data_IF_353243571242
#
_entry.id   IF_353243571242
#
_cell.length_a   1.000
_cell.length_b   1.000
_cell.length_c   1.000
_cell.angle_alpha   90.00
_cell.angle_beta   90.00
_cell.angle_gamma   90.00
#
_symmetry.space_group_name_H-M   'P 1'
#
loop_
_entity.id
_entity.type
_entity.pdbx_description
1 polymer ?
#
# COMPACT_ATOMS: atom_id res chain seq x y z
N UNK A 1 5.05 -21.84 18.19
CA UNK A 1 5.79 -21.42 18.32
C UNK A 1 5.13 -20.07 18.50
N UNK A 2 4.99 -19.19 19.59
CA UNK A 2 3.85 -18.03 20.01
C UNK A 2 4.91 -17.28 18.77
N UNK A 3 4.00 -16.50 17.75
CA UNK A 3 4.57 -15.60 17.55
C UNK A 3 3.77 -14.02 18.41
N UNK A 4 4.88 -13.46 18.98
CA UNK A 4 4.20 -12.30 19.42
C UNK A 4 3.34 -11.66 18.92
N UNK A 5 2.80 -10.65 18.93
CA UNK A 5 1.79 -9.91 18.52
C UNK A 5 1.95 -8.83 17.93
N UNK A 6 3.33 -8.23 17.73
CA UNK A 6 4.31 -7.97 16.83
C UNK A 6 4.58 -8.45 15.57
N UNK A 7 5.21 -9.77 15.39
CA UNK A 7 5.44 -10.52 14.39
C UNK A 7 4.15 -10.89 13.78
N UNK A 8 3.46 -11.32 14.55
CA UNK A 8 1.90 -11.52 13.85
C UNK A 8 1.12 -10.34 13.18
N UNK A 9 1.50 -8.94 13.55
CA UNK A 9 1.20 -7.65 12.93
C UNK A 9 1.90 -7.37 11.66
N UNK A 10 3.51 -7.67 12.14
CA UNK A 10 4.09 -7.90 10.49
C UNK A 10 3.47 -8.74 9.68
N UNK A 11 3.52 -9.86 10.09
CA UNK A 11 3.06 -11.04 8.75
C UNK A 11 1.81 -10.57 7.86
N UNK A 12 1.05 -10.16 8.79
CA UNK A 12 -0.38 -9.47 8.31
C UNK A 12 -0.48 -8.52 7.13
N UNK A 13 0.73 -7.60 7.71
CA UNK A 13 0.89 -6.41 6.81
C UNK A 13 1.73 -7.14 5.67
N UNK A 14 2.61 -7.73 5.29
CA UNK A 14 3.71 -8.66 4.55
C UNK A 14 2.26 -9.59 3.57
N UNK A 15 1.38 -10.26 3.93
CA UNK A 15 0.50 -11.05 3.30
C UNK A 15 -0.60 -10.08 2.78
N UNK A 16 -1.30 -8.86 3.02
CA UNK A 16 -1.93 -7.96 2.14
C UNK A 16 -1.11 -7.40 1.18
N UNK A 17 0.28 -7.06 1.63
CA UNK A 17 0.96 -6.48 0.48
C UNK A 17 1.08 -7.08 -0.44
N UNK A 18 1.94 -8.32 -0.08
CA UNK A 18 1.92 -9.65 -1.24
C UNK A 18 0.45 -9.67 -2.14
N UNK A 19 -0.71 -9.68 -1.86
CA UNK A 19 -1.80 -9.83 -2.01
C UNK A 19 -1.69 -8.92 -3.56
N UNK A 20 -1.61 -7.70 -2.99
CA UNK A 20 -1.88 -6.29 -3.79
C UNK A 20 -0.72 -6.38 -4.56
N UNK A 21 0.03 -6.64 -4.58
CA UNK A 21 1.37 -6.74 -5.39
C UNK A 21 1.44 -7.99 -6.85
N UNK A 22 0.41 -8.72 -6.80
CA UNK A 22 0.55 -9.76 -7.49
C UNK A 22 -0.82 -9.53 -7.97
N UNK A 23 -1.44 -9.02 -8.23
CA UNK A 23 -2.86 -8.29 -8.85
C UNK A 23 -3.15 -6.78 -8.69
N UNK A 24 -2.14 -6.08 -8.87
CA UNK A 24 -2.50 -4.80 -8.53
C UNK A 24 -3.52 -3.91 -9.32
N UNK A 25 -4.17 -4.47 -10.26
CA UNK A 25 -5.05 -3.95 -11.30
C UNK A 25 -6.35 -4.09 -10.52
N UNK A 26 -6.69 -5.03 -9.42
CA UNK A 26 -7.88 -5.45 -8.94
C UNK A 26 -7.82 -4.51 -7.45
N UNK A 27 -6.77 -3.96 -7.01
CA UNK A 27 -7.03 -3.37 -5.60
C UNK A 27 -6.75 -2.26 -5.59
N UNK A 28 -6.24 -1.18 -6.69
CA UNK A 28 -5.62 -0.36 -7.50
C UNK A 28 -6.76 0.48 -8.45
N UNK A 29 -7.80 0.68 -8.39
CA UNK A 29 -8.56 1.84 -8.97
C UNK A 29 -8.88 3.11 -8.33
N UNK A 30 -8.06 3.85 -8.48
CA UNK A 30 -7.96 4.78 -8.01
C UNK A 30 -7.97 6.19 -8.60
N UNK A 31 -9.09 6.92 -8.94
CA UNK A 31 -9.39 8.15 -9.87
C UNK A 31 -9.06 9.22 -8.92
N UNK A 32 -8.77 9.34 -7.59
CA UNK A 32 -8.20 10.48 -6.75
C UNK A 32 -7.56 9.90 -5.77
N UNK A 33 -7.31 10.56 -4.54
CA UNK A 33 -7.13 10.65 -3.11
C UNK A 33 -8.03 10.12 -2.60
N UNK A 34 -9.02 10.73 -2.64
CA UNK A 34 -10.58 9.96 -2.09
C UNK A 34 -10.79 8.31 -2.31
N UNK A 35 -10.98 8.25 -3.43
CA UNK A 35 -10.72 6.54 -3.36
C UNK A 35 -10.17 5.38 -2.82
N UNK A 36 -8.77 6.29 -2.75
CA UNK A 36 -7.83 5.34 -1.86
C UNK A 36 -7.71 5.36 0.02
N UNK A 37 -8.50 6.32 0.41
CA UNK A 37 -8.85 6.40 1.90
C UNK A 37 -10.36 5.72 2.20
N UNK A 38 -11.13 5.17 0.50
CA UNK A 38 -12.15 4.39 0.62
C UNK A 38 -12.04 3.43 0.64
N UNK A 39 -10.79 3.11 -0.07
CA UNK A 39 -10.88 1.10 -0.55
C UNK A 39 -10.43 0.33 1.01
N UNK A 40 -11.57 -0.73 0.55
CA UNK A 40 -12.26 -1.47 1.54
C UNK A 40 -10.91 -2.22 2.59
N UNK A 41 -9.99 -2.80 1.16
CA UNK A 41 -8.64 -3.32 1.84
C UNK A 41 -7.83 -2.59 2.49
N UNK A 42 -7.97 -1.10 2.88
CA UNK A 42 -6.69 -0.34 3.93
C UNK A 42 -7.57 -0.85 5.06
N UNK A 43 -8.83 -2.02 5.26
CA UNK A 43 -8.97 -1.89 6.44
C UNK A 43 -8.33 -3.68 6.98
N UNK A 44 -7.80 -4.53 6.15
CA UNK A 44 -7.23 -5.53 6.26
C UNK A 44 -5.78 -5.52 6.64
N UNK A 45 -5.53 -4.43 6.97
CA UNK A 45 -3.78 -3.96 7.06
C UNK A 45 -3.77 -3.94 8.94
N UNK A 46 -2.88 -4.20 9.62
CA UNK A 46 -2.79 -4.47 11.23
C UNK A 46 -2.82 -3.12 11.73
N UNK A 47 -3.42 -3.04 12.77
CA UNK A 47 -3.73 -1.97 13.77
C UNK A 47 -2.81 -1.60 14.10
N UNK A 48 -2.55 -0.06 13.60
CA UNK A 48 -0.98 0.41 13.96
C UNK A 48 -0.67 0.83 12.50
N UNK A 49 -1.24 0.75 11.74
CA UNK A 49 -0.88 1.12 10.41
C UNK A 49 -0.87 2.63 10.17
N UNK A 50 -0.60 3.07 9.62
CA UNK A 50 -0.37 4.35 9.09
C UNK A 50 -0.86 4.75 7.49
N UNK A 51 -1.38 5.56 7.09
CA UNK A 51 -1.75 5.67 5.77
C UNK A 51 -2.19 7.18 5.24
N UNK A 52 -1.42 7.38 4.20
CA UNK A 52 -1.29 8.85 3.75
C UNK A 52 -1.11 8.98 2.03
N UNK A 53 -1.97 10.13 1.94
CA UNK A 53 -1.81 9.74 0.31
C UNK A 53 -2.00 11.57 -0.17
N UNK A 54 -0.94 12.26 -1.40
CA UNK A 54 -1.32 13.24 -1.61
C UNK A 54 -1.64 13.02 -2.49
N UNK A 55 -2.51 14.55 -3.31
CA UNK A 55 -2.45 14.58 -4.51
C UNK A 55 -1.99 15.79 -5.22
N UNK A 56 -1.08 16.43 -6.59
CA UNK A 56 -0.97 17.23 -7.08
C UNK A 56 -1.40 18.60 -7.23
N UNK A 57 -2.68 18.35 -7.19
CA UNK A 57 -4.19 19.43 -7.52
C UNK A 57 -5.23 18.87 -7.57
N UNK A 58 -6.01 20.24 -7.39
CA UNK A 58 -7.79 20.39 -7.02
C UNK A 58 -8.84 18.90 -8.21
N UNK A 59 -8.03 17.91 -8.39
CA UNK A 59 -8.61 16.89 -9.49
C UNK A 59 -7.64 15.76 -9.56
N UNK A 60 -6.57 15.40 -8.74
CA UNK A 60 -5.82 14.63 -9.41
C UNK A 60 -5.69 13.41 -9.93
N UNK A 61 -5.14 13.53 -11.17
CA UNK A 61 -5.07 12.51 -12.23
C UNK A 61 -3.81 11.77 -11.41
N UNK A 62 -2.83 12.31 -11.05
CA UNK A 62 -1.94 11.57 -10.19
C UNK A 62 -1.49 11.65 -9.04
N UNK A 63 -1.39 10.90 -8.33
CA UNK A 63 -1.14 11.42 -7.21
C UNK A 63 -0.01 9.94 -6.58
N UNK A 64 0.16 9.99 -5.35
CA UNK A 64 0.90 9.50 -4.27
C UNK A 64 0.32 9.07 -2.81
N UNK A 65 0.63 7.86 -2.78
CA UNK A 65 0.15 7.38 -1.39
C UNK A 65 1.10 6.00 -0.93
N UNK A 66 1.07 5.93 0.80
CA UNK A 66 1.71 5.15 1.49
C UNK A 66 0.92 4.76 2.46
N UNK A 67 1.22 2.93 2.73
CA UNK A 67 0.34 2.33 3.50
C UNK A 67 2.18 2.05 4.58
N UNK A 68 1.88 2.01 5.47
CA UNK A 68 3.30 1.95 6.22
C UNK A 68 2.66 1.63 7.76
N UNK A 69 3.90 0.50 8.10
CA UNK A 69 3.39 -0.48 9.25
C UNK A 69 4.68 -0.38 10.19
N UNK A 70 5.75 0.48 10.89
CA UNK A 70 7.01 0.60 11.57
C UNK A 70 8.28 0.68 10.04
N UNK A 71 8.76 -0.18 10.22
CA UNK A 71 9.78 -0.47 9.04
C UNK A 71 9.25 -0.89 7.54
N UNK A 72 8.23 -1.63 7.02
CA UNK A 72 7.19 -2.38 6.19
C UNK A 72 6.81 -0.88 5.63
N UNK A 73 6.44 -1.06 4.54
CA UNK A 73 5.47 0.05 3.48
C UNK A 73 5.20 -0.66 1.92
N UNK A 74 3.82 -0.06 1.91
CA UNK A 74 3.81 -0.49 0.36
C UNK A 74 3.06 1.26 -0.02
N UNK A 75 3.41 1.65 -0.97
CA UNK A 75 4.07 2.91 -1.81
C UNK A 75 3.17 2.41 -3.07
N UNK A 76 2.47 3.68 -3.32
CA UNK A 76 1.61 3.76 -4.91
C UNK A 76 2.25 5.36 -5.01
N UNK A 77 2.44 4.93 -6.42
CA UNK A 77 3.19 6.26 -7.53
C UNK A 77 2.18 6.30 -8.38
N UNK A 78 0.85 6.60 -8.58
CA UNK A 78 -0.46 6.44 -9.33
C UNK A 78 0.05 7.73 -10.49
N UNK A 79 0.03 7.11 -11.76
CA UNK A 79 0.25 8.23 -12.90
C UNK A 79 -0.83 7.81 -14.15
N UNK A 80 -0.88 8.99 -14.74
CA UNK A 80 -2.04 8.38 -16.10
C UNK A 80 -1.38 7.64 -16.91
N UNK A 81 -0.38 7.62 -17.17
CA UNK A 81 0.50 6.36 -18.13
C UNK A 81 1.48 5.35 -17.57
N UNK A 82 1.74 5.45 -15.87
CA UNK A 82 2.59 4.80 -15.55
C UNK A 82 2.61 4.24 -14.29
N UNK A 83 1.48 4.00 -13.56
CA UNK A 83 1.76 3.49 -12.37
C UNK A 83 2.68 2.83 -11.68
N UNK A 84 3.22 2.59 -10.35
CA UNK A 84 4.47 1.71 -10.02
C UNK A 84 3.83 1.71 -8.33
N UNK A 85 3.83 0.23 -8.20
CA UNK A 85 4.08 0.27 -7.22
C UNK A 85 4.88 -0.46 -6.32
N UNK A 86 5.26 -0.65 -4.90
CA UNK A 86 6.48 -0.61 -4.69
C UNK A 86 6.47 -1.29 -2.70
N UNK A 87 6.30 -2.38 -2.84
CA UNK A 87 6.68 -2.72 -1.56
C UNK A 87 7.92 -3.14 -0.83
N UNK A 88 7.67 -2.90 0.62
CA UNK A 88 9.39 -3.13 1.30
C UNK A 88 8.61 -4.15 2.75
N UNK A 89 9.56 -5.00 2.89
CA UNK A 89 9.34 -5.82 3.92
C UNK A 89 10.25 -5.45 5.21
N UNK A 90 9.84 -6.24 6.67
CA UNK A 90 10.69 -5.93 7.14
C UNK A 90 12.44 -5.77 7.49
N UNK A 91 12.81 -6.98 6.56
CA UNK A 91 14.33 -6.91 5.93
C UNK A 91 15.02 -5.78 5.52
N UNK A 92 14.10 -5.04 5.03
CA UNK A 92 14.64 -3.80 3.94
C UNK A 92 14.37 -4.35 2.44
N UNK A 93 13.78 -5.38 1.78
CA UNK A 93 13.90 -6.11 0.76
C UNK A 93 12.61 -4.85 0.16
N UNK A 94 12.84 -4.14 -0.87
CA UNK A 94 12.06 -3.97 -1.99
C UNK A 94 11.74 -4.45 -3.03
N UNK A 95 10.36 -4.94 -3.07
CA UNK A 95 9.75 -5.51 -4.32
C UNK A 95 8.77 -4.22 -5.27
N UNK A 96 8.91 -4.41 -6.62
CA UNK A 96 8.30 -3.34 -7.34
C UNK A 96 7.80 -3.47 -8.35
N UNK A 97 6.91 -3.21 -9.25
CA UNK A 97 5.80 -3.51 -10.27
C UNK A 97 5.37 -2.81 -10.81
N UNK A 98 5.24 -2.15 -12.20
CA UNK A 98 4.24 -1.53 -12.78
C UNK A 98 3.43 -2.62 -13.37
N UNK A 99 2.03 -1.38 -13.33
CA UNK A 99 0.20 -1.82 -13.82
C UNK A 99 0.06 -0.58 -14.63
#
# INVERSE_FOLDING_TARGET
>A
MLLSLDAYKQQQFDQIAAKIMVEPEKYIDFNSVSDFYNAAWLKDFPQGTQVSATGLDDGAEEFYAVVQFKQQYLKFDIKENHSTLSFQNMNGETFKCNF
#
